data_IF_445701685666
#
_entry.id   IF_445701685666
#
_cell.length_a   1.000
_cell.length_b   1.000
_cell.length_c   1.000
_cell.angle_alpha   90.00
_cell.angle_beta   90.00
_cell.angle_gamma   90.00
#
_symmetry.space_group_name_H-M   'P 1'
#
loop_
_entity.id
_entity.type
_entity.pdbx_description
1 polymer ?
#
# COMPACT_ATOMS: atom_id res chain seq x y z
N UNK A 1 -17.11 -15.76 6.87
CA UNK A 1 -16.15 -15.72 6.12
C UNK A 1 -16.23 -15.51 4.67
N UNK A 2 -15.14 -14.58 3.93
CA UNK A 2 -15.40 -13.98 2.42
C UNK A 2 -15.85 -15.13 1.96
N UNK A 3 -17.21 -15.44 1.07
CA UNK A 3 -17.73 -15.82 0.25
C UNK A 3 -17.34 -15.50 -1.33
N UNK A 4 -16.69 -16.87 -2.39
CA UNK A 4 -16.54 -16.43 -3.75
C UNK A 4 -17.85 -16.91 -3.98
N UNK A 5 -18.12 -15.70 -4.59
CA UNK A 5 -19.81 -16.00 -5.42
C UNK A 5 -19.84 -16.08 -6.57
N UNK A 6 -18.18 -16.00 -7.43
CA UNK A 6 -18.40 -16.19 -8.66
C UNK A 6 -17.63 -16.62 -9.00
N UNK A 7 -18.35 -18.13 -9.97
CA UNK A 7 -17.32 -19.01 -10.67
C UNK A 7 -16.80 -18.47 -11.79
N UNK A 8 -15.42 -17.76 -11.99
CA UNK A 8 -15.21 -17.80 -12.76
C UNK A 8 -14.37 -18.64 -13.99
N UNK A 9 -14.42 -18.92 -14.86
CA UNK A 9 -13.86 -20.04 -16.09
C UNK A 9 -12.26 -19.16 -15.33
N UNK A 10 -11.55 -21.23 -15.54
CA UNK A 10 -9.78 -21.11 -15.66
C UNK A 10 -10.05 -20.90 -17.29
N UNK A 11 -8.73 -20.11 -17.36
CA UNK A 11 -8.63 -19.99 -19.26
C UNK A 11 -7.11 -19.63 -19.11
N UNK A 12 -6.44 -20.40 -20.83
CA UNK A 12 -5.02 -20.11 -20.90
C UNK A 12 -4.68 -18.94 -20.90
N UNK A 13 -2.87 -18.24 -20.71
CA UNK A 13 -3.03 -17.46 -21.04
C UNK A 13 -2.95 -16.86 -22.35
N UNK A 14 -3.62 -15.39 -22.29
CA UNK A 14 -3.54 -15.20 -24.09
C UNK A 14 -2.47 -15.04 -24.56
N UNK A 15 -2.12 -15.07 -26.21
CA UNK A 15 -1.40 -14.98 -26.54
C UNK A 15 -0.46 -13.68 -26.04
N UNK A 16 0.56 -13.58 -26.18
CA UNK A 16 1.57 -12.40 -26.26
C UNK A 16 1.79 -11.40 -27.41
N UNK A 17 1.37 -9.99 -27.30
CA UNK A 17 0.93 -9.04 -28.50
C UNK A 17 2.60 -9.04 -29.15
N UNK A 18 2.77 -9.03 -30.52
CA UNK A 18 4.09 -8.63 -30.88
C UNK A 18 4.49 -6.97 -30.22
N UNK A 19 3.40 -6.35 -30.35
CA UNK A 19 3.86 -4.98 -29.79
C UNK A 19 3.75 -4.99 -28.23
N UNK A 20 3.87 -5.91 -27.65
CA UNK A 20 3.76 -5.51 -26.71
C UNK A 20 2.40 -5.24 -25.44
N UNK A 21 2.33 -4.92 -24.31
CA UNK A 21 1.10 -4.42 -23.25
C UNK A 21 1.97 -3.20 -22.71
N UNK A 22 2.55 -2.46 -22.27
CA UNK A 22 2.90 -1.06 -22.13
C UNK A 22 2.10 0.19 -23.33
N UNK A 23 1.30 0.85 -22.72
CA UNK A 23 0.38 1.95 -23.15
C UNK A 23 1.30 2.70 -23.91
N UNK A 24 0.77 2.69 -25.63
CA UNK A 24 1.47 2.52 -26.71
C UNK A 24 0.81 4.23 -26.85
N UNK A 25 -0.13 4.81 -26.55
CA UNK A 25 -1.06 5.89 -26.99
C UNK A 25 -1.53 6.86 -25.92
N UNK A 26 -1.68 8.23 -25.58
CA UNK A 26 -2.13 9.16 -24.68
C UNK A 26 -3.13 8.69 -24.22
N UNK A 27 -4.43 8.37 -25.59
CA UNK A 27 -5.48 8.02 -24.48
C UNK A 27 -5.70 6.65 -23.96
N UNK A 28 -5.18 5.51 -24.01
CA UNK A 28 -5.16 4.51 -22.73
C UNK A 28 -4.87 5.39 -21.51
N UNK A 29 -3.44 6.34 -21.67
CA UNK A 29 -2.88 6.93 -20.47
C UNK A 29 -4.14 7.91 -20.07
N UNK A 30 -4.28 8.60 -20.66
CA UNK A 30 -6.15 9.64 -20.19
C UNK A 30 -7.05 8.89 -19.80
N UNK A 31 -7.38 7.47 -20.40
CA UNK A 31 -8.18 6.49 -19.71
C UNK A 31 -8.01 5.88 -18.45
N UNK A 32 -6.97 5.63 -18.04
CA UNK A 32 -6.27 5.25 -16.29
C UNK A 32 -6.11 6.30 -15.73
N UNK A 33 -5.74 7.52 -16.16
CA UNK A 33 -6.04 8.61 -15.03
C UNK A 33 -7.69 9.47 -15.16
N UNK A 34 -8.20 9.01 -15.77
CA UNK A 34 -9.70 9.41 -16.08
C UNK A 34 -10.40 8.09 -14.97
N UNK A 35 -9.76 6.96 -14.76
CA UNK A 35 -10.21 5.90 -13.99
C UNK A 35 -9.70 6.36 -11.73
N UNK A 36 -8.39 6.62 -12.13
CA UNK A 36 -8.11 7.01 -11.13
C UNK A 36 -8.71 8.19 -10.07
N UNK A 37 -9.22 9.22 -10.86
CA UNK A 37 -10.06 10.54 -10.15
C UNK A 37 -11.46 10.06 -10.32
N UNK A 38 -11.83 8.95 -10.24
CA UNK A 38 -13.53 8.02 -10.39
C UNK A 38 -13.94 9.12 -9.02
N UNK A 39 -13.66 8.81 -8.07
CA UNK A 39 -14.33 9.55 -6.77
C UNK A 39 -14.04 11.33 -6.50
N UNK A 40 -12.96 11.45 -7.29
CA UNK A 40 -12.75 13.15 -6.88
C UNK A 40 -14.03 13.27 -7.94
N UNK A 41 -14.31 12.91 -9.38
CA UNK A 41 -15.34 13.50 -9.99
C UNK A 41 -16.95 12.99 -9.97
N UNK A 42 -16.95 12.21 -9.23
CA UNK A 42 -17.94 11.58 -8.92
C UNK A 42 -18.36 12.64 -7.38
N UNK A 43 -17.61 12.66 -6.62
CA UNK A 43 -17.56 14.26 -5.75
C UNK A 43 -17.97 15.42 -6.08
N UNK A 44 -17.39 15.90 -7.13
CA UNK A 44 -17.86 16.85 -7.86
C UNK A 44 -19.53 16.86 -8.88
N UNK A 45 -19.51 16.04 -9.35
CA UNK A 45 -20.93 15.85 -9.68
C UNK A 45 -21.50 15.86 -8.85
N UNK A 46 -21.65 15.32 -7.44
CA UNK A 46 -22.71 15.06 -6.73
C UNK A 46 -22.95 16.57 -6.18
N UNK A 47 -22.00 17.20 -5.75
CA UNK A 47 -21.90 18.88 -5.20
C UNK A 47 -22.63 19.98 -6.46
N UNK A 48 -22.40 19.71 -7.98
CA UNK A 48 -22.90 20.48 -8.80
C UNK A 48 -24.78 20.27 -8.80
N UNK A 49 -25.34 18.70 -8.50
CA UNK A 49 -26.16 18.34 -8.74
C UNK A 49 -27.27 18.66 -7.69
N UNK A 50 -26.47 19.21 -6.40
CA UNK A 50 -26.85 19.81 -4.72
C UNK A 50 -26.98 21.21 -5.02
N UNK A 51 -26.64 21.92 -6.20
CA UNK A 51 -26.42 22.86 -6.45
C UNK A 51 -27.21 23.91 -7.34
N UNK A 52 -27.81 22.83 -8.42
CA UNK A 52 -28.41 22.77 -9.94
C UNK A 52 -27.32 23.27 -10.92
N UNK A 53 -26.57 23.66 -10.48
CA UNK A 53 -25.30 24.20 -11.72
C UNK A 53 -23.93 23.74 -11.38
N UNK A 54 -23.11 23.98 -12.21
CA UNK A 54 -21.78 23.32 -12.39
C UNK A 54 -21.37 24.19 -11.00
N UNK A 55 -20.85 23.64 -10.22
CA UNK A 55 -19.72 24.28 -9.33
C UNK A 55 -18.40 23.93 -9.49
N UNK A 56 -17.32 25.19 -9.02
CA UNK A 56 -15.63 24.81 -8.52
C UNK A 56 -15.56 23.54 -8.56
N UNK A 57 -14.55 23.04 -8.91
CA UNK A 57 -13.74 21.88 -8.54
C UNK A 57 -13.35 21.83 -7.12
N UNK A 58 -14.45 20.75 -6.17
CA UNK A 58 -14.06 20.58 -4.84
C UNK A 58 -12.34 20.70 -4.45
N UNK A 59 -11.38 21.06 -3.63
CA UNK A 59 -10.72 20.34 -3.06
C UNK A 59 -10.73 19.04 -2.37
N UNK A 60 -10.34 17.99 -2.99
CA UNK A 60 -10.39 16.93 -2.93
C UNK A 60 -9.53 15.55 -3.46
N UNK A 61 -9.44 14.57 -2.61
CA UNK A 61 -8.32 13.51 -3.19
C UNK A 61 -8.60 12.24 -2.82
N UNK A 62 -8.49 11.23 -3.92
CA UNK A 62 -8.42 10.33 -3.33
C UNK A 62 -7.12 9.00 -2.95
N UNK A 63 -6.66 8.67 -2.15
CA UNK A 63 -5.97 7.80 -1.60
C UNK A 63 -5.41 6.47 -2.38
N UNK A 64 -4.52 6.23 -3.07
CA UNK A 64 -4.13 5.24 -4.12
C UNK A 64 -3.04 4.69 -3.27
N UNK A 65 -2.95 3.44 -2.40
CA UNK A 65 -1.78 2.84 -1.72
C UNK A 65 -1.33 1.20 -2.80
N UNK A 66 -0.50 1.45 -2.97
CA UNK A 66 0.23 -0.05 -4.26
C UNK A 66 0.56 -0.91 -2.43
N UNK A 67 0.25 -2.04 -2.47
CA UNK A 67 1.06 -3.07 -1.82
C UNK A 67 1.88 -4.17 -2.61
N UNK A 68 3.14 -4.44 -2.49
CA UNK A 68 3.72 -5.07 -3.25
C UNK A 68 4.34 -6.32 -1.99
N UNK A 69 3.95 -7.68 -2.21
CA UNK A 69 4.80 -8.56 -1.54
C UNK A 69 5.16 -9.38 -2.13
N UNK A 70 6.41 -9.66 -1.80
CA UNK A 70 7.45 -10.52 -2.51
C UNK A 70 7.47 -12.13 -2.20
N UNK A 71 7.73 -12.69 -3.31
CA UNK A 71 8.12 -14.39 -3.49
C UNK A 71 8.81 -14.89 -2.28
N UNK A 72 8.95 -15.81 -1.79
CA UNK A 72 9.74 -16.85 -0.71
C UNK A 72 11.42 -16.43 -1.35
N UNK A 73 12.35 -16.15 -0.65
CA UNK A 73 13.89 -16.26 -0.74
C UNK A 73 13.84 -14.73 -1.83
N UNK A 74 13.11 -13.80 -2.24
CA UNK A 74 13.63 -12.65 -2.81
C UNK A 74 13.31 -11.40 -1.66
N UNK A 75 13.82 -10.59 -2.56
CA UNK A 75 14.87 -9.39 -1.46
C UNK A 75 15.26 -8.00 -2.62
N UNK A 76 13.95 -7.47 -3.05
CA UNK A 76 14.58 -6.23 -4.14
C UNK A 76 16.07 -5.64 -3.31
N UNK A 77 16.55 -5.31 -2.43
CA UNK A 77 17.86 -4.86 -1.91
C UNK A 77 19.09 -6.01 -2.38
N UNK A 78 18.68 -6.93 -2.31
CA UNK A 78 19.42 -8.07 -2.64
C UNK A 78 19.25 -8.28 -4.14
N UNK A 79 18.16 -8.82 -4.91
CA UNK A 79 18.21 -9.19 -6.09
C UNK A 79 18.56 -7.92 -7.22
N UNK A 80 18.39 -6.82 -6.57
CA UNK A 80 18.73 -5.85 -8.12
C UNK A 80 20.04 -4.68 -7.41
N UNK A 81 20.35 -4.63 -6.10
CA UNK A 81 21.53 -4.13 -6.35
C UNK A 81 22.64 -4.62 -5.92
N UNK A 82 22.83 -6.04 -5.30
CA UNK A 82 23.87 -6.56 -4.62
C UNK A 82 23.76 -7.96 -5.69
N UNK A 83 23.02 -8.77 -6.17
CA UNK A 83 23.24 -9.80 -7.10
C UNK A 83 23.63 -9.66 -8.47
N UNK A 84 24.86 -10.10 -9.12
CA UNK A 84 25.35 -10.50 -10.41
C UNK A 84 25.53 -11.95 -10.74
N UNK A 85 24.26 -12.17 -11.48
CA UNK A 85 23.00 -11.77 -12.46
C UNK A 85 22.10 -11.02 -11.63
N UNK A 86 21.75 -9.38 -12.00
CA UNK A 86 20.59 -9.32 -11.33
C UNK A 86 19.46 -10.03 -11.56
N UNK A 87 18.34 -10.32 -10.74
CA UNK A 87 17.34 -11.23 -10.71
C UNK A 87 16.19 -11.18 -10.27
N UNK A 88 15.59 -9.45 -10.43
CA UNK A 88 14.16 -9.58 -9.34
C UNK A 88 12.67 -9.57 -10.27
N UNK A 89 12.06 -10.12 -8.77
CA UNK A 89 10.96 -10.71 -9.42
C UNK A 89 10.30 -9.86 -10.06
N UNK A 90 9.10 -10.12 -10.90
CA UNK A 90 8.09 -9.31 -11.16
C UNK A 90 7.11 -8.60 -10.33
N UNK A 91 7.00 -8.96 -8.84
CA UNK A 91 6.77 -8.18 -7.89
C UNK A 91 7.72 -6.60 -7.89
N UNK A 92 8.71 -6.81 -7.51
CA UNK A 92 10.30 -5.71 -7.66
C UNK A 92 9.90 -5.07 -8.72
N UNK A 93 10.14 -5.19 -10.29
CA UNK A 93 9.76 -4.79 -10.90
C UNK A 93 8.44 -3.68 -11.37
N UNK A 94 7.11 -4.73 -10.51
CA UNK A 94 6.23 -3.97 -10.85
C UNK A 94 6.00 -2.38 -9.71
N UNK A 95 6.38 -2.60 -8.70
CA UNK A 95 6.93 -1.48 -7.69
C UNK A 95 7.67 -0.29 -7.56
N UNK A 96 8.60 -0.85 -8.83
CA UNK A 96 9.69 -0.01 -9.33
C UNK A 96 9.10 0.93 -10.34
N UNK A 97 8.41 0.96 -10.94
CA UNK A 97 7.61 1.06 -12.21
C UNK A 97 6.15 2.16 -11.41
N UNK A 98 6.11 1.54 -10.65
CA UNK A 98 4.64 2.21 -10.07
C UNK A 98 4.86 3.84 -9.54
N UNK A 99 4.32 4.60 -9.33
CA UNK A 99 4.02 5.70 -8.97
C UNK A 99 3.94 5.94 -7.75
N UNK A 100 4.64 6.49 -6.42
CA UNK A 100 4.06 6.92 -5.54
C UNK A 100 5.38 7.26 -4.17
N UNK A 101 4.89 8.17 -3.25
CA UNK A 101 5.80 7.85 -2.07
C UNK A 101 5.89 6.64 -1.03
N UNK A 102 6.77 6.43 -0.31
CA UNK A 102 6.35 5.50 0.46
C UNK A 102 7.58 4.45 0.69
N UNK A 103 7.98 3.22 1.21
CA UNK A 103 8.89 2.97 1.48
C UNK A 103 9.03 0.96 1.21
N UNK A 104 10.46 1.24 0.27
CA UNK A 104 10.85 -0.14 0.16
C UNK A 104 11.62 -0.96 1.28
N UNK A 105 10.66 -1.64 1.84
CA UNK A 105 10.81 -2.72 3.15
C UNK A 105 12.57 -3.24 2.72
N UNK A 106 13.34 -3.55 3.93
CA UNK A 106 14.68 -4.12 3.37
C UNK A 106 15.31 -3.57 3.01
N UNK A 107 15.26 -2.00 2.35
CA UNK A 107 16.35 -1.57 1.52
C UNK A 107 16.94 -0.34 2.64
N UNK A 108 18.03 -0.69 2.97
CA UNK A 108 19.16 0.59 3.71
C UNK A 108 19.48 1.43 3.18
N UNK A 109 20.12 1.50 2.31
CA UNK A 109 20.52 2.86 1.31
C UNK A 109 19.09 3.36 0.13
N UNK A 110 17.98 4.08 1.04
CA UNK A 110 17.35 4.62 0.39
C UNK A 110 17.30 5.60 -1.22
N UNK A 111 18.73 6.03 -1.19
CA UNK A 111 19.22 6.97 -2.39
C UNK A 111 19.57 5.95 -3.33
N UNK A 112 20.01 4.34 -3.37
CA UNK A 112 19.29 3.50 -4.29
C UNK A 112 18.37 3.01 -4.82
N UNK A 113 17.26 3.64 -3.94
CA UNK A 113 15.95 3.13 -4.30
C UNK A 113 14.88 4.56 -4.24
N UNK A 114 15.44 5.61 -5.15
CA UNK A 114 14.44 7.05 -4.89
C UNK A 114 12.98 6.34 -5.26
N UNK A 115 12.63 7.37 -4.76
CA UNK A 115 10.65 7.07 -4.24
C UNK A 115 10.11 8.38 -5.02
N UNK A 116 9.05 8.49 -5.36
CA UNK A 116 8.33 9.61 -5.71
C UNK A 116 8.35 10.78 -4.98
N UNK A 117 8.43 11.74 -5.04
CA UNK A 117 8.37 12.99 -3.95
C UNK A 117 7.04 13.19 -4.13
N UNK A 118 6.62 14.04 -3.06
CA UNK A 118 5.15 14.11 -2.27
C UNK A 118 4.59 15.11 -3.54
N UNK A 119 5.51 16.24 -4.05
CA UNK A 119 4.81 17.21 -4.86
C UNK A 119 4.90 16.61 -6.62
N UNK A 120 5.96 15.86 -6.55
CA UNK A 120 5.74 15.11 -7.74
C UNK A 120 4.26 13.86 -8.54
N UNK A 121 4.22 13.46 -7.37
CA UNK A 121 3.07 12.28 -6.93
C UNK A 121 1.48 12.77 -6.99
N UNK A 122 1.80 14.46 -6.43
CA UNK A 122 0.46 15.27 -5.74
C UNK A 122 -0.11 14.79 -4.47
N UNK A 123 0.81 13.94 -3.75
CA UNK A 123 0.21 13.71 -2.62
C UNK A 123 -0.70 12.71 -2.00
N UNK A 124 -1.02 11.79 -2.99
CA UNK A 124 -2.04 11.12 -3.18
C UNK A 124 -1.73 9.66 -3.66
N UNK A 125 -0.70 9.22 -3.94
CA UNK A 125 -0.21 7.88 -4.36
C UNK A 125 0.90 7.54 -3.62
N UNK A 126 0.83 6.48 -2.72
CA UNK A 126 1.78 5.70 -2.02
C UNK A 126 1.99 4.46 -2.46
N UNK A 127 3.29 3.82 -2.59
CA UNK A 127 3.88 2.39 -2.52
C UNK A 127 4.84 1.97 -1.44
N UNK A 128 4.57 0.36 -1.12
CA UNK A 128 5.49 -0.62 -0.38
C UNK A 128 6.06 -1.54 -1.01
N UNK A 129 7.09 -1.81 -0.49
CA UNK A 129 7.14 -3.02 -0.97
C UNK A 129 7.99 -3.66 0.59
N UNK A 130 7.19 -5.21 0.08
CA UNK A 130 7.46 -6.01 1.25
C UNK A 130 8.17 -7.07 1.00
N UNK A 131 9.76 -7.35 1.70
CA UNK A 131 10.26 -8.78 1.11
C UNK A 131 9.45 -9.90 1.25
N UNK A 132 10.04 -10.85 0.14
CA UNK A 132 10.05 -11.88 0.97
C UNK A 132 10.24 -12.69 1.83
N UNK A 133 9.28 -13.73 2.18
CA UNK A 133 10.04 -14.47 3.87
C UNK A 133 11.38 -15.36 3.53
N UNK A 134 12.00 -15.49 4.76
CA UNK A 134 12.81 -16.09 4.71
C UNK A 134 14.67 -14.82 3.65
N UNK A 135 14.31 -13.71 3.47
CA UNK A 135 15.07 -12.76 3.08
C UNK A 135 15.11 -11.69 4.57
N UNK A 136 16.23 -10.73 4.54
CA UNK A 136 16.21 -9.95 5.32
C UNK A 136 14.83 -8.75 5.40
N UNK A 137 14.02 -8.35 6.53
CA UNK A 137 13.75 -7.21 7.03
C UNK A 137 13.42 -6.52 7.85
N UNK A 138 14.27 -5.92 8.50
CA UNK A 138 14.75 -5.52 9.85
C UNK A 138 13.36 -4.29 10.35
N UNK A 139 12.69 -3.67 9.45
CA UNK A 139 11.64 -3.25 10.38
C UNK A 139 10.61 -3.87 10.89
N UNK A 140 10.52 -5.17 10.42
CA UNK A 140 9.79 -6.18 11.29
C UNK A 140 10.61 -7.00 12.06
N UNK A 141 12.06 -6.85 12.58
CA UNK A 141 13.18 -7.57 12.97
C UNK A 141 13.39 -8.77 13.03
N UNK A 142 13.31 -9.10 11.61
CA UNK A 142 13.45 -9.83 10.47
C UNK A 142 14.87 -9.78 10.06
N UNK A 143 16.44 -10.02 10.72
CA UNK A 143 17.64 -9.18 10.30
C UNK A 143 18.04 -9.75 9.22
N UNK A 144 17.98 -11.27 9.22
CA UNK A 144 18.88 -12.31 8.37
C UNK A 144 18.01 -13.18 7.64
N UNK A 145 18.70 -14.08 6.35
CA UNK A 145 18.03 -15.15 6.02
C UNK A 145 17.56 -15.98 6.55
N UNK A 146 16.62 -16.92 6.25
CA UNK A 146 16.00 -17.65 7.56
C UNK A 146 15.89 -18.83 6.87
N UNK A 147 16.47 -20.61 6.80
CA UNK A 147 15.93 -21.61 6.35
C UNK A 147 14.06 -21.91 6.90
N UNK A 148 13.74 -21.61 8.19
CA UNK A 148 12.28 -21.39 8.38
C UNK A 148 11.22 -20.25 8.23
N UNK A 149 12.09 -19.13 8.14
CA UNK A 149 11.43 -18.18 7.11
C UNK A 149 11.16 -18.71 5.11
N UNK A 150 12.14 -19.66 4.93
CA UNK A 150 11.99 -20.41 3.54
C UNK A 150 11.11 -21.25 3.49
N UNK A 151 10.80 -22.44 4.77
CA UNK A 151 10.11 -22.95 4.63
C UNK A 151 8.93 -23.21 5.14
N UNK A 152 9.10 -22.81 6.52
CA UNK A 152 7.90 -22.47 7.27
C UNK A 152 6.98 -21.42 6.71
N UNK A 153 7.43 -20.32 6.34
CA UNK A 153 6.94 -18.69 6.29
C UNK A 153 6.67 -18.48 7.11
N UNK A 154 7.91 -18.90 8.03
CA UNK A 154 8.15 -17.77 9.64
C UNK A 154 8.17 -16.13 8.80
N UNK A 155 7.79 -15.23 9.49
CA UNK A 155 7.09 -14.01 9.73
C UNK A 155 6.68 -13.18 8.72
N UNK A 156 5.78 -14.50 7.70
CA UNK A 156 4.69 -14.30 7.20
C UNK A 156 3.77 -13.06 7.66
N UNK A 157 2.93 -13.15 8.89
CA UNK A 157 2.20 -12.64 9.53
C UNK A 157 2.79 -11.13 9.92
N UNK A 158 3.98 -11.52 10.28
CA UNK A 158 4.72 -9.70 10.83
C UNK A 158 4.71 -8.84 9.28
N UNK A 159 4.88 -9.90 8.14
CA UNK A 159 4.90 -8.83 6.95
C UNK A 159 3.24 -8.55 6.39
N UNK A 160 2.59 -8.70 6.56
CA UNK A 160 1.26 -8.92 6.89
C UNK A 160 0.59 -7.51 7.31
N UNK A 161 1.16 -7.66 8.70
CA UNK A 161 0.73 -6.54 10.01
C UNK A 161 1.54 -5.49 9.75
N UNK A 162 2.56 -5.27 9.00
CA UNK A 162 3.54 -4.08 8.53
C UNK A 162 2.73 -3.24 7.45
N UNK A 163 2.26 -4.43 6.68
CA UNK A 163 1.75 -3.67 5.52
C UNK A 163 0.32 -3.30 5.54
N UNK A 164 0.05 -3.47 6.70
CA UNK A 164 -1.68 -3.29 7.34
C UNK A 164 -0.99 -1.46 7.84
N UNK A 165 0.05 -1.77 8.89
CA UNK A 165 0.69 -0.41 9.52
C UNK A 165 0.34 0.66 8.54
N UNK A 166 1.17 0.67 7.14
CA UNK A 166 1.35 1.19 5.84
C UNK A 166 0.14 2.08 5.79
N UNK A 167 -0.67 1.92 5.82
CA UNK A 167 -2.00 2.35 5.63
C UNK A 167 -2.47 2.99 7.09
N UNK A 168 -2.39 2.93 8.19
CA UNK A 168 -2.29 4.27 8.85
C UNK A 168 -1.06 5.19 8.73
N UNK A 169 -0.15 4.46 8.10
CA UNK A 169 1.24 5.58 7.74
C UNK A 169 1.15 6.69 6.84
N UNK A 170 -0.14 6.12 6.08
CA UNK A 170 -0.56 7.01 4.49
C UNK A 170 -1.36 7.89 5.27
N UNK A 171 -2.62 7.69 6.33
CA UNK A 171 -3.12 8.38 7.19
C UNK A 171 -2.67 9.56 7.93
N UNK A 172 -1.97 8.91 8.67
CA UNK A 172 -1.26 9.98 9.50
C UNK A 172 -0.25 11.10 8.87
N UNK A 173 0.34 10.59 7.53
CA UNK A 173 0.79 11.52 6.62
C UNK A 173 -0.39 12.99 6.70
N UNK A 174 -1.07 12.18 5.94
CA UNK A 174 -1.91 13.33 5.56
C UNK A 174 -2.74 13.86 6.23
N UNK A 175 -2.97 13.08 7.71
CA UNK A 175 -4.05 14.00 8.72
C UNK A 175 -3.08 14.87 9.70
N UNK A 176 -1.85 14.81 9.44
CA UNK A 176 -0.88 15.69 10.76
C UNK A 176 0.19 16.39 9.92
N UNK A 177 0.45 15.77 8.80
CA UNK A 177 0.72 17.30 7.41
C UNK A 177 0.33 17.20 6.54
N UNK A 178 -0.33 17.68 5.89
CA UNK A 178 -1.13 17.83 4.65
C UNK A 178 -0.53 18.36 3.22
N UNK A 179 0.89 18.95 3.72
CA UNK A 179 1.66 20.05 2.89
C UNK A 179 3.01 18.84 2.36
N UNK A 180 3.65 18.50 3.28
CA UNK A 180 4.62 17.39 2.96
C UNK A 180 4.89 16.02 3.26
N UNK A 181 3.48 15.77 3.66
CA UNK A 181 3.47 13.87 4.24
C UNK A 181 4.53 13.63 5.14
N UNK A 182 4.96 14.42 5.95
CA UNK A 182 6.12 14.12 6.44
C UNK A 182 6.18 12.98 7.59
N UNK A 183 4.94 13.39 8.46
CA UNK A 183 4.49 12.70 9.63
C UNK A 183 4.26 11.57 9.28
N UNK A 184 5.30 10.54 9.53
CA UNK A 184 4.92 8.84 9.47
C UNK A 184 5.03 8.39 10.95
N UNK A 185 4.15 6.95 10.80
CA UNK A 185 4.52 6.50 11.72
C UNK A 185 6.05 5.82 12.15
N UNK A 186 6.35 6.32 13.08
CA UNK A 186 7.89 5.56 13.46
C UNK A 186 8.05 4.51 13.53
N UNK A 187 9.50 3.59 12.94
CA UNK A 187 9.78 2.61 13.16
C UNK A 187 9.69 1.96 14.79
N UNK A 188 9.84 2.36 15.89
CA UNK A 188 9.74 2.17 16.98
C UNK A 188 8.06 2.40 17.38
N UNK A 189 7.14 3.12 17.07
CA UNK A 189 5.73 2.86 17.09
C UNK A 189 5.51 1.55 15.98
N UNK A 190 6.00 1.28 14.90
CA UNK A 190 5.08 0.16 14.14
C UNK A 190 5.47 -0.93 14.79
N UNK A 191 7.09 -0.98 15.04
CA UNK A 191 7.12 -1.87 15.79
C UNK A 191 6.63 -2.65 17.15
N UNK A 192 5.97 -1.51 17.73
CA UNK A 192 4.90 -2.25 19.08
C UNK A 192 3.83 -2.52 18.54
N UNK A 193 3.41 -1.76 17.21
CA UNK A 193 2.17 -2.34 16.79
C UNK A 193 1.94 -3.38 16.26
N UNK A 194 2.85 -3.77 15.72
CA UNK A 194 4.04 -5.54 15.51
C UNK A 194 3.07 -6.20 16.19
N UNK A 195 4.16 -6.01 17.39
CA UNK A 195 3.91 -6.83 18.82
C UNK A 195 2.28 -7.40 18.92
N UNK A 196 1.81 -6.28 19.17
CA UNK A 196 0.55 -6.45 19.43
C UNK A 196 -0.60 -6.60 18.36
N UNK A 197 -0.36 -6.77 17.55
CA UNK A 197 -1.41 -7.40 16.55
C UNK A 197 -0.80 -8.81 15.96
N UNK A 198 0.69 -9.03 16.58
CA UNK A 198 1.18 -10.69 16.43
C UNK A 198 -0.26 -11.80 17.23
N UNK A 199 0.18 -12.86 16.52
CA UNK A 199 -0.38 -13.73 17.56
C UNK A 199 0.88 -14.51 18.49
N UNK A 200 0.16 -14.60 19.54
CA UNK A 200 1.10 -15.33 20.60
C UNK A 200 0.42 -16.73 21.07
N UNK A 201 0.99 -17.72 21.55
CA UNK A 201 1.02 -19.04 22.03
C UNK A 201 0.35 -18.99 23.15
N UNK A 202 0.29 -17.92 23.72
CA UNK A 202 -0.21 -17.68 25.43
C UNK A 202 -1.29 -16.92 25.04
N UNK A 203 -2.36 -16.24 24.35
CA UNK A 203 -3.42 -15.72 23.44
C UNK A 203 -4.56 -16.82 23.24
N UNK A 204 -4.51 -17.91 23.85
CA UNK A 204 -4.82 -19.42 23.16
C UNK A 204 -6.39 -19.05 22.49
N UNK A 205 -7.20 -18.18 23.08
CA UNK A 205 -8.84 -17.76 22.81
C UNK A 205 -9.15 -16.14 22.19
N UNK A 206 -7.58 -15.46 21.40
CA UNK A 206 -7.80 -14.51 20.44
C UNK A 206 -7.07 -14.97 19.49
N UNK A 207 -7.87 -14.93 18.45
CA UNK A 207 -6.91 -15.30 17.34
C UNK A 207 -6.24 -14.28 16.77
N UNK A 208 -4.97 -14.02 15.39
CA UNK A 208 -4.97 -12.81 15.36
C UNK A 208 -5.58 -11.75 14.11
N UNK A 209 -6.38 -11.90 14.25
CA UNK A 209 -7.33 -11.23 13.49
C UNK A 209 -8.21 -10.68 14.78
N UNK A 210 -8.50 -10.59 15.68
CA UNK A 210 -8.88 -9.57 17.02
C UNK A 210 -7.75 -9.12 17.22
N UNK A 211 -6.47 -9.19 17.70
CA UNK A 211 -5.15 -8.93 18.00
C UNK A 211 -5.21 -7.36 16.83
N UNK A 212 -5.45 -7.65 15.49
CA UNK A 212 -5.27 -6.46 14.49
C UNK A 212 -6.26 -6.11 14.56
N UNK A 213 -7.60 -6.04 14.71
CA UNK A 213 -8.20 -5.33 14.48
C UNK A 213 -8.66 -4.28 16.21
N UNK A 214 -7.77 -5.04 17.04
CA UNK A 214 -8.13 -4.00 18.20
C UNK A 214 -6.70 -3.34 18.04
N UNK A 215 -5.78 -3.47 17.77
CA UNK A 215 -4.68 -2.26 17.63
C UNK A 215 -4.77 -1.23 16.40
N UNK A 216 -5.43 -1.60 15.18
CA UNK A 216 -5.69 -0.99 13.62
C UNK A 216 -6.46 0.01 14.23
N UNK A 217 -7.59 -0.67 15.02
CA UNK A 217 -8.68 0.28 15.77
C UNK A 217 -8.49 1.35 16.69
N UNK A 218 -7.69 0.93 17.71
CA UNK A 218 -6.77 1.96 18.61
C UNK A 218 -5.94 2.75 17.94
N UNK A 219 -5.23 2.43 16.57
CA UNK A 219 -4.55 3.79 15.72
C UNK A 219 -5.50 4.97 15.47
N UNK A 220 -6.78 3.68 14.86
CA UNK A 220 -7.70 4.86 14.13
C UNK A 220 -8.39 6.14 14.88
N UNK A 221 -8.25 5.30 15.88
CA UNK A 221 -9.16 6.05 16.90
C UNK A 221 -8.32 7.66 17.45
N UNK A 222 -6.58 7.41 17.84
CA UNK A 222 -5.62 8.65 17.28
C UNK A 222 -5.67 9.43 16.88
N UNK A 223 -6.20 8.65 15.57
CA UNK A 223 -6.32 9.89 14.30
C UNK A 223 -7.61 10.51 14.13
N UNK A 224 -8.55 9.92 14.80
CA UNK A 224 -9.95 10.33 14.54
C UNK A 224 -9.79 11.69 14.58
N UNK A 225 -9.72 12.47 15.50
CA UNK A 225 -9.56 13.81 15.42
C UNK A 225 -8.70 14.77 14.12
N UNK A 226 -8.18 14.47 13.64
CA UNK A 226 -7.20 15.07 12.68
C UNK A 226 -7.86 14.47 10.98
N UNK A 227 -8.48 12.90 11.21
CA UNK A 227 -9.49 12.38 10.01
C UNK A 227 -10.50 12.89 9.94
N UNK A 228 -11.36 13.59 10.95
CA UNK A 228 -12.95 13.98 10.85
C UNK A 228 -12.92 14.93 10.05
N UNK A 229 -11.84 16.24 10.04
CA UNK A 229 -12.28 17.38 9.25
C UNK A 229 -12.06 16.59 7.64
N UNK A 230 -11.45 15.63 7.08
CA UNK A 230 -10.45 15.61 5.94
C UNK A 230 -12.39 14.50 5.17
N UNK A 231 -12.47 13.78 6.54
CA UNK A 231 -13.68 13.07 6.29
C UNK A 231 -15.29 13.65 5.72
N UNK A 232 -15.59 14.68 6.32
CA UNK A 232 -16.57 15.67 6.34
C UNK A 232 -16.65 16.79 5.65
N UNK A 233 -15.41 17.54 5.36
CA UNK A 233 -14.86 18.37 4.94
C UNK A 233 -16.20 19.46 5.50
N UNK A 234 -15.52 20.18 6.21
CA UNK A 234 -17.04 21.19 7.04
C UNK A 234 -16.98 22.49 6.49
N UNK A 235 -16.14 22.60 5.43
CA UNK A 235 -16.18 24.08 4.89
C UNK A 235 -15.96 23.87 3.40
N UNK A 236 -16.52 24.67 2.17
CA UNK A 236 -16.20 24.93 1.03
C UNK A 236 -14.58 25.41 1.40
N UNK A 237 -14.23 24.40 0.00
CA UNK A 237 -11.92 24.46 0.06
C UNK A 237 -11.46 23.95 0.90
N UNK A 238 -11.82 23.38 2.08
CA UNK A 238 -10.95 22.50 3.01
C UNK A 238 -10.62 21.35 2.50
N UNK A 239 -9.75 20.75 2.50
CA UNK A 239 -9.81 19.17 1.78
C UNK A 239 -10.42 17.87 2.13
N UNK A 240 -11.13 17.46 1.41
CA UNK A 240 -11.74 16.60 1.13
C UNK A 240 -11.22 15.01 1.16
N UNK A 241 -11.23 13.96 2.02
CA UNK A 241 -10.81 12.62 1.58
C UNK A 241 -11.81 12.37 0.67
N UNK A 242 -12.10 11.52 -0.36
CA UNK A 242 -13.63 10.75 -1.30
C UNK A 242 -13.10 9.27 -1.15
N UNK A 243 -11.59 9.02 -0.51
CA UNK A 243 -11.75 6.83 -0.17
C UNK A 243 -10.59 7.06 -0.44
N UNK A 244 -10.87 5.86 -0.35
CA UNK A 244 -8.60 4.74 -0.83
C UNK A 244 -9.37 3.57 -1.55
N UNK A 245 -8.10 3.61 -2.23
CA UNK A 245 -7.92 2.56 -3.44
C UNK A 245 -6.84 1.72 -3.31
N UNK A 246 -7.06 0.70 -2.71
CA UNK A 246 -6.08 -0.45 -2.24
C UNK A 246 -5.65 -1.21 -3.83
N UNK A 247 -4.33 -1.18 -4.14
CA UNK A 247 -3.76 -2.11 -5.22
C UNK A 247 -2.73 -3.13 -4.66
N UNK A 248 -2.89 -4.29 -4.61
CA UNK A 248 -2.11 -5.42 -3.84
C UNK A 248 -1.81 -6.15 -5.09
N UNK A 249 0.14 -6.20 -5.29
CA UNK A 249 0.38 -7.45 -5.70
C UNK A 249 1.16 -8.41 -5.25
N UNK A 250 1.11 -9.83 -5.10
CA UNK A 250 2.01 -10.97 -4.56
C UNK A 250 2.25 -11.78 -5.28
N UNK A 251 3.48 -12.45 -5.20
CA UNK A 251 3.75 -13.61 -5.78
C UNK A 251 4.47 -15.00 -4.65
N UNK A 252 4.23 -15.93 -5.03
CA UNK A 252 4.51 -17.60 -4.05
C UNK A 252 3.43 -16.98 -3.11
N UNK A 253 4.45 -16.61 -1.78
CA UNK A 253 3.86 -16.95 -0.43
C UNK A 253 3.25 -15.32 -0.29
N UNK A 254 4.23 -14.24 -1.00
CA UNK A 254 3.73 -13.06 -1.27
C UNK A 254 2.06 -12.80 -1.54
N UNK A 255 1.59 -13.78 -2.81
CA UNK A 255 0.40 -13.93 -3.02
C UNK A 255 -0.59 -14.55 -1.93
N UNK A 256 -0.40 -15.16 -1.26
CA UNK A 256 -0.66 -15.69 -0.04
C UNK A 256 -0.92 -14.96 1.38
N UNK A 257 -0.58 -13.80 1.20
CA UNK A 257 -0.19 -12.80 2.29
C UNK A 257 -1.45 -11.67 2.01
#
# INVERSE_FOLDING_TARGET
>A
MSEINETHAAWVPPPFPPQGRLPGRALQVGQNCHQQNSDERRYHQELCLAAGRRVEPPCCKTLHISLFFDGTGNNLNHDFFIANPKHPTNIARLFRATIGDGTAGGVTDTKKMPLDGVKDSGGKYFKFYIPGVGTPFPEVNDPDYSTMGLVGAVKGEERINWALLRIIDVLMRLSKDKENNSIKLSEGASRESLKKMGTSWNRLWFGGSHNRYEEFTRLLNDLASDLKPLIIQPEPGKPKLTGIKLYVYGFSRGAAA
#
